data_IF_397316098233
#
_entry.id   IF_397316098233
#
_cell.length_a   1.000
_cell.length_b   1.000
_cell.length_c   1.000
_cell.angle_alpha   90.00
_cell.angle_beta   90.00
_cell.angle_gamma   90.00
#
_symmetry.space_group_name_H-M   'P 1'
#
loop_
_entity.id
_entity.type
_entity.pdbx_description
1 polymer ?
#
# COMPACT_ATOMS: atom_id res chain seq x y z
N UNK A 1 -6.56 8.71 -9.18
CA UNK A 1 -5.52 8.27 -8.15
C UNK A 1 -4.37 9.56 -8.35
N UNK A 2 -3.65 10.30 -7.08
CA UNK A 2 -2.74 11.43 -7.92
C UNK A 2 -1.35 10.20 -7.41
N UNK A 3 -0.41 10.19 -8.44
CA UNK A 3 1.24 9.99 -8.15
C UNK A 3 1.94 11.19 -8.27
N UNK A 4 2.99 11.80 -7.21
CA UNK A 4 3.84 12.10 -7.62
C UNK A 4 5.10 11.41 -7.01
N UNK A 5 6.13 11.82 -8.14
CA UNK A 5 7.72 11.28 -7.65
C UNK A 5 7.96 12.63 -7.45
N UNK A 6 9.11 12.44 -6.13
CA UNK A 6 9.97 13.49 -5.74
C UNK A 6 11.56 12.55 -5.48
N UNK A 7 12.45 13.35 -5.64
CA UNK A 7 14.10 13.12 -5.39
C UNK A 7 14.47 13.75 -4.23
N UNK A 8 15.29 13.03 -3.42
CA UNK A 8 16.19 13.65 -2.13
C UNK A 8 17.57 13.75 -2.56
N UNK A 9 18.34 14.39 -1.66
CA UNK A 9 19.41 14.59 -2.27
C UNK A 9 20.31 13.12 -2.68
N UNK A 10 20.06 11.81 -2.46
CA UNK A 10 20.34 10.73 -2.61
C UNK A 10 19.59 9.52 -3.37
N UNK A 11 18.13 9.38 -3.02
CA UNK A 11 17.19 8.73 -3.11
C UNK A 11 16.42 9.31 -4.03
N UNK A 12 15.81 8.23 -4.95
CA UNK A 12 14.35 8.20 -5.37
C UNK A 12 13.19 8.38 -4.25
N UNK A 13 12.21 9.11 -4.05
CA UNK A 13 11.45 9.18 -3.43
C UNK A 13 9.66 8.91 -4.03
N UNK A 14 8.26 8.05 -3.62
CA UNK A 14 7.46 8.17 -4.43
C UNK A 14 6.11 8.27 -3.30
N UNK A 15 5.26 9.52 -3.88
CA UNK A 15 4.17 9.49 -2.79
C UNK A 15 2.88 9.14 -4.19
N UNK A 16 1.51 8.42 -3.18
CA UNK A 16 1.16 8.30 -4.59
C UNK A 16 -0.36 8.34 -3.28
N UNK A 17 -1.81 8.38 -3.96
CA UNK A 17 -2.62 8.66 -3.25
C UNK A 17 -3.80 7.91 -3.94
N UNK A 18 -4.68 6.71 -3.14
CA UNK A 18 -6.04 5.94 -3.96
C UNK A 18 -6.82 6.94 -3.31
N UNK A 19 -7.55 7.70 -4.33
CA UNK A 19 -8.89 8.52 -4.03
C UNK A 19 -10.20 8.15 -3.86
N UNK A 20 -10.28 6.51 -4.30
CA UNK A 20 -11.41 5.98 -4.22
C UNK A 20 -11.17 4.25 -3.70
N UNK A 21 -10.79 4.12 -2.73
CA UNK A 21 -10.86 2.35 -2.26
C UNK A 21 -11.62 1.92 -1.31
N UNK A 22 -12.49 2.44 -0.65
CA UNK A 22 -13.12 1.90 0.12
C UNK A 22 -14.73 1.84 -0.01
N UNK A 23 -15.41 1.19 0.21
CA UNK A 23 -16.76 0.82 -0.66
C UNK A 23 -17.41 0.68 0.98
N UNK A 24 -18.77 0.72 0.98
CA UNK A 24 -19.85 0.71 1.69
C UNK A 24 -19.38 0.03 3.27
N UNK A 25 -19.40 -1.42 2.13
CA UNK A 25 -19.49 -2.83 2.56
C UNK A 25 -17.86 -2.87 3.54
N UNK A 26 -16.66 -2.61 3.21
CA UNK A 26 -15.82 -2.61 4.06
C UNK A 26 -15.50 -1.73 5.15
N UNK A 27 -16.82 -0.57 4.96
CA UNK A 27 -16.68 0.23 5.94
C UNK A 27 -17.47 -0.37 7.36
N UNK A 28 -18.70 -1.15 7.30
CA UNK A 28 -19.51 -1.99 8.11
C UNK A 28 -18.29 -3.39 8.22
N UNK A 29 -18.00 -3.81 7.75
CA UNK A 29 -16.80 -5.07 8.11
C UNK A 29 -16.11 -4.81 9.16
N UNK A 30 -15.41 -3.22 8.73
CA UNK A 30 -14.20 -2.37 9.60
C UNK A 30 -15.00 -2.67 11.24
N UNK A 31 -16.37 -1.64 11.26
CA UNK A 31 -17.10 -1.10 12.16
C UNK A 31 -17.19 -2.32 12.91
N UNK A 32 -17.90 -3.39 12.59
CA UNK A 32 -17.96 -4.70 12.83
C UNK A 32 -16.51 -5.24 13.51
N UNK A 33 -15.59 -4.15 13.94
CA UNK A 33 -14.30 -5.46 14.21
C UNK A 33 -13.24 -5.87 13.55
N UNK A 34 -13.83 -5.98 12.27
CA UNK A 34 -12.99 -7.28 11.14
C UNK A 34 -12.58 -6.68 10.80
N UNK A 35 -10.95 -6.97 10.65
CA UNK A 35 -9.91 -6.24 9.84
C UNK A 35 -9.87 -6.34 8.77
N UNK A 36 -9.64 -5.67 7.91
CA UNK A 36 -9.34 -5.54 6.28
C UNK A 36 -7.67 -4.90 6.19
N UNK A 37 -7.15 -5.91 5.17
CA UNK A 37 -5.91 -5.62 4.97
C UNK A 37 -5.59 -4.99 3.49
N UNK A 38 -4.89 -3.97 3.04
CA UNK A 38 -4.57 -3.40 2.29
C UNK A 38 -3.54 -3.57 1.97
N UNK A 39 -3.31 -4.13 0.35
CA UNK A 39 -1.42 -4.64 0.18
C UNK A 39 -1.41 -3.27 -1.07
N UNK A 40 -0.34 -3.03 -1.53
CA UNK A 40 0.28 -1.54 -2.23
C UNK A 40 1.37 -2.88 -3.09
N UNK A 41 1.82 -2.97 -4.31
CA UNK A 41 2.60 -3.29 -4.84
C UNK A 41 2.77 -1.97 -5.89
N UNK A 42 4.32 -2.34 -5.83
CA UNK A 42 5.16 -0.83 -6.27
C UNK A 42 6.17 -1.12 -6.91
N UNK A 43 6.26 -1.50 -8.54
CA UNK A 43 7.52 -1.70 -9.11
C UNK A 43 8.09 -0.46 -9.70
N UNK A 44 9.25 -0.42 -9.70
CA UNK A 44 10.64 0.62 -10.60
C UNK A 44 11.17 -0.23 -11.44
N UNK A 45 10.92 0.12 -12.41
CA UNK A 45 12.00 -0.32 -13.88
C UNK A 45 12.30 0.41 -14.60
N UNK A 46 13.01 0.53 -15.45
CA UNK A 46 14.20 1.15 -16.67
C UNK A 46 13.31 0.55 -17.71
N UNK A 47 12.56 1.53 -18.66
CA UNK A 47 12.09 1.19 -19.81
C UNK A 47 13.31 1.07 -20.91
N UNK A 48 13.03 -0.18 -22.04
CA UNK A 48 14.05 -0.70 -22.74
C UNK A 48 13.36 -1.28 -23.94
N UNK A 49 14.60 -0.26 -25.22
CA UNK A 49 13.66 -0.55 -26.61
C UNK A 49 13.64 -1.96 -27.28
N UNK A 50 14.39 -2.50 -26.97
CA UNK A 50 14.65 -4.13 -27.52
C UNK A 50 14.31 -5.03 -26.73
N UNK A 51 14.63 -5.16 -25.35
CA UNK A 51 14.60 -5.90 -24.33
C UNK A 51 13.69 -5.84 -23.14
N UNK A 52 13.16 -6.77 -22.38
CA UNK A 52 11.93 -7.04 -21.16
C UNK A 52 12.99 -5.54 -20.67
N UNK A 53 11.93 -4.92 -19.89
CA UNK A 53 11.96 -3.42 -19.19
C UNK A 53 12.98 -3.95 -17.82
N UNK A 54 13.60 -3.35 -17.26
CA UNK A 54 14.54 -4.28 -16.31
C UNK A 54 14.11 -3.50 -14.68
N UNK A 55 13.62 -4.61 -13.89
CA UNK A 55 12.89 -4.28 -12.64
C UNK A 55 14.22 -3.74 -11.79
N UNK A 56 14.28 -2.93 -11.32
CA UNK A 56 15.01 -2.22 -10.58
C UNK A 56 14.94 -2.47 -9.01
N UNK A 57 13.55 -2.19 -8.86
CA UNK A 57 13.41 -2.64 -7.41
C UNK A 57 11.65 -2.85 -7.24
N UNK A 58 11.30 -4.19 -6.55
CA UNK A 58 10.05 -4.25 -6.10
C UNK A 58 9.82 -3.96 -4.39
N UNK A 59 8.63 -3.16 -4.21
CA UNK A 59 8.31 -2.90 -3.09
C UNK A 59 7.16 -3.33 -2.44
N UNK A 60 6.47 -4.27 -1.36
CA UNK A 60 5.15 -4.44 -0.92
C UNK A 60 5.18 -3.31 0.30
N UNK A 61 4.26 -3.23 0.41
CA UNK A 61 3.10 -2.66 1.58
C UNK A 61 2.19 -2.99 1.71
N UNK A 62 1.66 -3.41 3.31
CA UNK A 62 0.61 -4.01 3.60
C UNK A 62 0.51 -2.89 4.97
N UNK A 63 -1.27 -2.39 5.15
CA UNK A 63 -1.70 -2.24 6.00
C UNK A 63 -2.96 -2.49 6.39
N UNK A 64 -3.13 -2.91 7.77
CA UNK A 64 -4.11 -3.23 7.95
C UNK A 64 -4.75 -2.35 9.25
N UNK A 65 -6.44 -2.35 8.76
CA UNK A 65 -7.11 -1.33 9.39
C UNK A 65 -8.02 -2.39 10.11
N UNK A 66 -7.93 -2.33 11.52
CA UNK A 66 -9.28 -2.65 12.55
C UNK A 66 -9.73 -1.88 13.39
N UNK A 67 -10.95 -2.01 14.05
CA UNK A 67 -11.41 -0.95 15.04
C UNK A 67 -11.34 -1.53 16.07
N UNK A 68 -11.63 -1.22 17.35
CA UNK A 68 -11.01 -1.64 18.57
C UNK A 68 -12.38 -1.53 19.28
N UNK A 69 -13.84 -2.27 19.32
CA UNK A 69 -14.65 -2.17 19.79
C UNK A 69 -14.40 -1.93 21.19
N UNK A 70 -13.74 -1.67 22.16
CA UNK A 70 -13.54 -2.02 23.48
C UNK A 70 -12.75 -0.60 23.73
N UNK A 71 -12.28 -0.12 23.24
CA UNK A 71 -12.03 1.45 22.88
C UNK A 71 -12.24 2.70 22.19
N UNK A 72 -13.26 1.86 21.57
CA UNK A 72 -13.70 3.13 20.34
C UNK A 72 -12.83 3.66 19.70
N UNK A 73 -11.51 2.85 19.15
CA UNK A 73 -10.60 3.48 18.24
C UNK A 73 -9.99 2.69 17.02
N UNK A 74 -10.12 3.69 16.04
CA UNK A 74 -9.04 2.76 14.58
C UNK A 74 -7.60 2.46 15.11
N UNK A 75 -7.34 0.85 14.57
CA UNK A 75 -6.26 0.44 14.51
C UNK A 75 -5.69 0.62 13.39
N UNK A 76 -4.31 1.40 12.93
CA UNK A 76 -3.54 0.64 11.92
C UNK A 76 -2.44 0.14 12.30
N UNK A 77 -1.82 -1.29 11.13
CA UNK A 77 -0.71 -1.82 11.34
C UNK A 77 -0.19 -1.74 10.11
N UNK A 78 1.06 -1.19 9.46
CA UNK A 78 1.65 -1.48 8.69
C UNK A 78 2.78 -2.21 8.96
N UNK A 79 3.53 -2.44 7.42
CA UNK A 79 4.17 -3.66 7.20
C UNK A 79 4.83 -3.22 5.98
N UNK A 80 6.18 -2.93 5.75
CA UNK A 80 6.96 -3.07 4.86
C UNK A 80 7.91 -3.96 4.16
N UNK A 81 7.58 -5.18 2.98
CA UNK A 81 8.51 -5.91 3.08
C UNK A 81 9.78 -5.56 2.70
N UNK A 82 10.78 -5.00 3.45
CA UNK A 82 12.20 -4.66 3.17
C UNK A 82 13.23 -4.94 4.74
N UNK A 83 12.89 -5.78 5.34
CA UNK A 83 13.74 -6.87 6.49
C UNK A 83 13.46 -5.99 7.94
N UNK A 84 12.59 -4.63 7.70
CA UNK A 84 12.92 -4.27 9.02
C UNK A 84 10.55 -4.40 9.17
N UNK A 85 10.45 -5.46 10.39
CA UNK A 85 8.97 -5.70 10.72
C UNK A 85 8.59 -4.28 11.35
N UNK A 86 8.43 -2.96 10.98
CA UNK A 86 7.94 -1.86 11.52
C UNK A 86 6.79 -1.70 11.76
N UNK A 87 6.06 -2.36 12.70
CA UNK A 87 4.74 -2.48 13.57
C UNK A 87 4.64 -0.84 13.60
N UNK A 88 4.23 0.13 12.50
CA UNK A 88 3.69 1.40 13.06
C UNK A 88 2.12 1.19 13.40
N UNK A 89 1.89 1.54 14.70
CA UNK A 89 0.61 1.74 15.17
C UNK A 89 -0.23 2.93 15.31
N UNK A 90 -1.21 3.01 14.49
CA UNK A 90 -1.49 4.24 14.69
C UNK A 90 -2.74 4.40 15.41
N UNK A 91 -3.42 5.15 16.56
CA UNK A 91 -4.76 4.94 17.00
C UNK A 91 -5.13 6.01 16.28
N UNK A 92 -6.55 5.79 15.93
CA UNK A 92 -7.50 7.07 15.50
C UNK A 92 -9.09 7.36 15.87
N UNK A 93 -9.46 8.49 16.56
CA UNK A 93 -10.46 8.53 16.54
C UNK A 93 -11.61 8.40 15.89
N UNK A 94 -11.48 8.73 14.10
CA UNK A 94 -12.57 8.64 13.35
C UNK A 94 -12.03 7.41 12.32
N UNK A 95 -12.71 6.89 11.27
CA UNK A 95 -12.86 6.48 10.41
C UNK A 95 -12.39 7.04 9.33
N UNK A 96 -12.90 8.76 9.38
CA UNK A 96 -12.68 9.49 7.91
C UNK A 96 -11.00 9.64 7.98
N UNK A 97 -10.45 9.57 9.54
CA UNK A 97 -8.79 10.01 9.64
C UNK A 97 -8.21 8.99 9.12
N UNK A 98 -8.47 7.37 9.76
CA UNK A 98 -8.14 6.49 8.86
C UNK A 98 -8.13 6.12 7.85
N UNK A 99 -8.87 6.33 6.81
CA UNK A 99 -9.06 6.45 5.50
C UNK A 99 -8.21 7.43 4.88
N UNK A 100 -7.97 8.47 5.44
CA UNK A 100 -7.07 9.36 4.78
C UNK A 100 -5.40 8.44 5.09
N UNK A 101 -4.57 8.27 6.27
CA UNK A 101 -3.62 7.21 6.47
C UNK A 101 -3.37 6.28 5.49
N UNK A 102 -5.00 5.56 4.92
CA UNK A 102 -4.40 4.18 4.25
C UNK A 102 -4.34 5.21 2.79
N UNK A 103 -5.50 6.13 2.46
CA UNK A 103 -5.27 6.42 1.13
C UNK A 103 -3.64 6.90 0.79
N UNK A 104 -3.09 7.86 1.86
CA UNK A 104 -1.83 8.42 1.28
C UNK A 104 -0.63 7.28 1.94
N UNK A 105 -0.15 7.27 0.66
CA UNK A 105 1.39 6.27 0.75
C UNK A 105 2.57 7.25 0.16
N UNK A 106 3.24 7.14 1.30
CA UNK A 106 4.71 7.48 1.37
C UNK A 106 5.59 6.59 1.15
N UNK A 107 6.43 6.41 0.41
CA UNK A 107 7.77 5.48 0.56
C UNK A 107 9.05 6.44 -0.08
N UNK A 108 9.78 6.50 1.12
CA UNK A 108 11.44 7.18 0.91
C UNK A 108 12.19 5.77 1.00
N UNK A 109 13.42 6.71 0.14
CA UNK A 109 14.82 5.53 -0.49
C UNK A 109 14.31 4.13 -1.26
N UNK A 110 13.88 4.80 -2.01
CA UNK A 110 13.57 3.60 -3.11
C UNK A 110 14.30 3.00 -3.30
N UNK A 111 15.34 3.67 -4.33
CA UNK A 111 16.31 3.51 -5.07
C UNK A 111 17.57 4.44 -5.25
N UNK A 112 18.71 4.40 -5.26
CA UNK A 112 19.52 5.10 -5.03
C UNK A 112 19.67 6.18 -6.11
N UNK A 113 19.85 7.67 -6.35
CA UNK A 113 19.90 8.29 -8.01
C UNK A 113 21.04 7.85 -8.18
N UNK A 114 21.83 7.68 -7.63
CA UNK A 114 23.40 7.23 -8.39
C UNK A 114 23.96 6.48 -9.48
N UNK A 115 22.72 4.75 -8.83
CA UNK A 115 22.31 3.51 -9.85
C UNK A 115 21.54 4.02 -10.76
N UNK A 116 21.06 5.13 -11.09
CA UNK A 116 20.47 5.56 -12.40
C UNK A 116 21.35 6.28 -13.41
N UNK A 117 20.95 5.56 -14.80
CA UNK A 117 21.69 5.59 -15.78
C UNK A 117 21.03 7.01 -15.79
N UNK A 118 21.55 8.00 -16.55
CA UNK A 118 21.05 9.54 -17.32
C UNK A 118 20.66 9.23 -18.72
N UNK A 119 19.93 9.71 -18.94
CA UNK A 119 19.19 10.05 -20.43
C UNK A 119 18.15 8.68 -20.47
N UNK A 120 17.86 8.09 -19.48
CA UNK A 120 16.64 6.77 -19.60
C UNK A 120 15.47 7.09 -19.41
N UNK A 121 14.73 6.42 -19.72
CA UNK A 121 13.45 6.44 -19.16
C UNK A 121 13.03 5.31 -18.37
N UNK A 122 12.45 5.60 -17.00
CA UNK A 122 12.20 4.99 -15.82
C UNK A 122 10.40 5.01 -15.66
N UNK A 123 9.87 3.97 -14.98
CA UNK A 123 8.50 4.63 -14.67
C UNK A 123 8.34 3.38 -13.16
N UNK A 124 7.26 3.74 -12.56
CA UNK A 124 6.81 3.35 -11.41
C UNK A 124 5.33 2.67 -11.89
N UNK A 125 5.28 1.35 -11.43
CA UNK A 125 4.01 0.38 -11.69
C UNK A 125 3.46 0.24 -10.07
N UNK A 126 1.84 1.13 -9.84
CA UNK A 126 1.57 1.07 -8.79
C UNK A 126 -0.17 -0.23 -9.11
N UNK A 127 0.17 -0.99 -8.01
CA UNK A 127 -1.01 -1.99 -8.03
C UNK A 127 -1.75 -2.00 -6.64
N UNK A 128 -2.87 -1.96 -6.45
CA UNK A 128 -3.50 -1.84 -4.82
C UNK A 128 -4.44 -3.12 -5.05
N UNK A 129 -4.43 -3.20 -4.15
CA UNK A 129 -5.88 -4.90 -3.11
C UNK A 129 -6.64 -4.82 -1.98
N UNK A 130 -7.87 -5.17 -1.49
CA UNK A 130 -7.96 -4.94 -0.14
C UNK A 130 -8.68 -6.36 -0.26
N UNK A 131 -8.72 -7.37 0.81
CA UNK A 131 -9.00 -8.17 1.55
C UNK A 131 -9.29 -8.61 2.92
N UNK A 132 -10.11 -8.73 3.32
CA UNK A 132 -10.34 -9.33 4.36
C UNK A 132 -9.38 -10.53 5.28
N UNK A 133 -8.45 -9.73 6.45
CA UNK A 133 -7.49 -10.61 6.57
C UNK A 133 -8.38 -11.74 7.79
N UNK A 134 -7.19 -12.76 7.50
CA UNK A 134 -7.09 -14.14 7.67
C UNK A 134 -7.66 -14.31 9.38
N UNK A 135 -8.67 -14.62 9.74
CA UNK A 135 -8.47 -14.92 11.64
C UNK A 135 -7.62 -15.45 11.74
N UNK A 136 -7.00 -15.22 13.31
CA UNK A 136 -5.84 -16.19 13.60
C UNK A 136 -6.33 -17.59 13.64
N UNK A 137 -5.65 -18.94 13.84
CA UNK A 137 -6.11 -20.33 13.62
C UNK A 137 -7.02 -20.65 14.15
N UNK A 138 -6.55 -20.27 15.36
CA UNK A 138 -7.90 -20.61 16.76
C UNK A 138 -8.93 -19.92 16.81
N UNK A 139 -9.43 -19.02 16.06
CA UNK A 139 -11.28 -18.80 15.86
C UNK A 139 -11.71 -19.21 14.62
N UNK A 140 -11.25 -20.15 13.55
CA UNK A 140 -11.17 -19.99 12.36
C UNK A 140 -12.62 -20.31 12.12
N UNK A 141 -13.76 -21.41 13.08
CA UNK A 141 -14.76 -21.98 12.85
C UNK A 141 -16.18 -21.24 13.37
N UNK A 142 -15.67 -19.51 13.86
CA UNK A 142 -17.32 -18.94 13.77
C UNK A 142 -16.63 -18.12 12.60
N UNK A 143 -16.07 -17.79 11.70
CA UNK A 143 -16.29 -16.61 11.15
C UNK A 143 -16.15 -17.16 9.47
N UNK A 144 -16.86 -17.06 8.59
CA UNK A 144 -17.65 -17.79 7.17
C UNK A 144 -16.93 -16.65 6.37
N UNK A 145 -16.25 -15.46 6.77
CA UNK A 145 -15.65 -14.32 5.77
C UNK A 145 -14.18 -14.55 5.34
N UNK A 146 -13.82 -15.51 5.74
CA UNK A 146 -12.52 -15.94 5.17
C UNK A 146 -12.23 -15.40 3.55
N UNK A 147 -11.12 -14.82 2.97
CA UNK A 147 -10.80 -14.82 1.88
C UNK A 147 -12.06 -14.12 0.95
N UNK A 148 -12.68 -13.15 1.45
CA UNK A 148 -13.44 -11.85 0.87
C UNK A 148 -12.15 -10.79 0.10
N UNK A 149 -12.13 -10.71 -1.10
CA UNK A 149 -11.23 -9.72 -1.60
C UNK A 149 -12.61 -8.64 -2.19
N UNK A 150 -12.14 -7.16 -1.18
CA UNK A 150 -13.41 -6.16 -1.75
C UNK A 150 -12.38 -5.56 -2.74
N UNK A 151 -11.48 -5.09 -2.91
CA UNK A 151 -11.23 -4.58 -4.15
C UNK A 151 -9.85 -5.28 -4.91
N UNK A 152 -9.64 -4.97 -6.29
CA UNK A 152 -8.24 -4.81 -6.80
C UNK A 152 -8.38 -3.81 -7.75
N UNK A 153 -7.58 -2.42 -8.31
CA UNK A 153 -6.70 -1.54 -8.50
C UNK A 153 -6.71 -2.50 -9.87
N UNK A 154 -6.71 -1.01 -11.26
CA UNK A 154 -6.21 -1.59 -12.08
C UNK A 154 -4.21 -1.04 -12.14
N UNK A 155 -3.09 -1.42 -12.73
CA UNK A 155 -2.52 -1.17 -12.58
C UNK A 155 -2.00 0.42 -13.62
N UNK A 156 -1.39 1.14 -12.61
CA UNK A 156 -1.11 2.60 -13.07
C UNK A 156 -0.06 2.66 -12.89
N UNK A 157 1.05 2.62 -14.82
CA UNK A 157 2.12 3.62 -14.90
C UNK A 157 2.28 4.81 -14.52
N UNK A 158 3.56 5.22 -13.96
CA UNK A 158 3.80 7.00 -14.05
C UNK A 158 5.46 6.91 -14.68
N UNK A 159 5.53 7.18 -15.76
CA UNK A 159 7.30 7.45 -16.41
C UNK A 159 7.76 9.29 -15.90
N UNK A 160 9.05 8.57 -15.95
CA UNK A 160 9.56 9.88 -15.49
C UNK A 160 11.22 9.44 -16.61
N UNK A 161 11.82 10.55 -16.89
CA UNK A 161 13.25 10.42 -17.38
C UNK A 161 14.50 11.12 -15.89
N UNK A 162 15.39 10.25 -16.09
CA UNK A 162 16.47 10.48 -15.22
C UNK A 162 17.87 10.80 -16.37
#
# INVERSE_FOLDING_TARGET
QNIRISTSSNYLNLRFSLIRGFTRKMEKTIQSGIPIKFNYYITLAQQRSWKNDKVLAQITISKTLKYDNLKNEYLIFSNKNNGENHILKATLPTLSEAKKILSEVEILSIYPLWQLERNRTYYFSIKADACGEKPPPYIRYLLFFVNEKYFESNEKIEKFRY
#
